data_IF_256956843307
#
_entry.id   IF_256956843307
#
_cell.length_a   1.000
_cell.length_b   1.000
_cell.length_c   1.000
_cell.angle_alpha   90.00
_cell.angle_beta   90.00
_cell.angle_gamma   90.00
#
_symmetry.space_group_name_H-M   'P 1'
#
loop_
_entity.id
_entity.type
_entity.pdbx_description
1 polymer ?
#
# COMPACT_ATOMS: atom_id res chain seq x y z
N UNK A 1 -2.40 -14.26 -5.45
CA UNK A 1 -2.12 -14.05 -4.23
C UNK A 1 -3.00 -12.73 -4.12
N UNK A 2 -4.01 -12.81 -2.69
CA UNK A 2 -4.83 -11.95 -2.23
C UNK A 2 -4.60 -11.18 -0.73
N UNK A 3 -5.08 -10.13 -0.03
CA UNK A 3 -5.17 -9.92 1.15
C UNK A 3 -6.25 -10.92 1.99
N UNK A 4 -5.96 -11.63 3.03
CA UNK A 4 -6.07 -12.71 3.69
C UNK A 4 -8.11 -12.07 4.13
N UNK A 5 -9.00 -12.34 4.41
CA UNK A 5 -10.45 -11.72 4.86
C UNK A 5 -9.97 -11.17 6.27
N UNK A 6 -10.52 -10.14 6.48
CA UNK A 6 -10.61 -9.07 7.87
C UNK A 6 -9.52 -8.36 8.00
N UNK A 7 -8.30 -8.67 7.19
CA UNK A 7 -7.33 -8.32 7.72
C UNK A 7 -7.34 -6.54 7.09
N UNK A 8 -6.43 -5.48 7.65
CA UNK A 8 -6.04 -4.35 7.96
C UNK A 8 -5.19 -3.65 6.29
N UNK A 9 -5.36 -2.77 5.87
CA UNK A 9 -4.50 -2.36 4.71
C UNK A 9 -4.28 -0.59 5.30
N UNK A 10 -3.66 -0.17 5.12
CA UNK A 10 -3.24 1.27 4.76
C UNK A 10 -2.91 1.63 3.24
N UNK A 11 -3.44 2.81 2.86
CA UNK A 11 -2.78 3.03 1.82
C UNK A 11 -2.27 4.79 1.87
N UNK A 12 -1.48 4.66 1.68
CA UNK A 12 -0.39 6.09 2.35
C UNK A 12 -0.25 7.32 0.81
N UNK A 13 -0.69 8.37 1.09
CA UNK A 13 -0.06 9.61 -0.07
C UNK A 13 -1.43 8.69 -1.35
N UNK A 14 -2.89 8.24 -0.97
CA UNK A 14 -3.57 7.79 -1.73
C UNK A 14 -3.99 8.56 -2.22
N UNK A 15 -4.23 10.12 -2.54
CA UNK A 15 -4.71 11.23 -3.64
C UNK A 15 -6.16 10.72 -4.09
N UNK A 16 -6.30 10.80 -4.71
CA UNK A 16 -7.91 10.60 -5.37
C UNK A 16 -8.11 9.24 -4.90
N UNK A 17 -7.35 8.11 -4.32
CA UNK A 17 -7.99 6.90 -4.22
C UNK A 17 -7.13 5.59 -5.04
N UNK A 18 -6.10 6.33 -5.51
CA UNK A 18 -5.02 4.95 -5.65
C UNK A 18 -4.19 4.65 -4.58
N UNK A 19 -3.44 3.36 -4.52
CA UNK A 19 -4.37 2.29 -5.31
C UNK A 19 -5.31 1.93 -4.28
N UNK A 20 -5.93 2.44 -3.37
CA UNK A 20 -7.09 1.93 -2.42
C UNK A 20 -8.09 1.69 -2.66
N UNK A 21 -8.77 2.52 -3.29
CA UNK A 21 -10.43 2.37 -4.38
C UNK A 21 -10.32 1.24 -4.94
N UNK A 22 -9.25 1.04 -6.02
CA UNK A 22 -9.40 -0.51 -6.79
C UNK A 22 -9.19 -1.30 -6.07
N UNK A 23 -8.21 -1.70 -4.60
CA UNK A 23 -7.87 -3.00 -3.73
C UNK A 23 -9.19 -2.95 -2.93
N UNK A 24 -9.85 -1.72 -2.36
CA UNK A 24 -11.38 -2.25 -1.60
C UNK A 24 -12.46 -2.57 -2.20
N UNK A 25 -12.43 -2.55 -3.53
CA UNK A 25 -13.55 -2.87 -4.75
C UNK A 25 -13.08 -4.63 -4.80
N UNK A 26 -11.89 -4.84 -4.84
CA UNK A 26 -11.53 -6.39 -5.28
C UNK A 26 -11.08 -6.77 -4.01
N UNK A 27 -11.47 -6.34 -2.73
CA UNK A 27 -11.09 -7.17 -2.10
C UNK A 27 -12.19 -6.48 -0.71
N UNK A 28 -13.56 -6.67 -0.57
CA UNK A 28 -14.67 -6.28 -0.13
C UNK A 28 -14.65 -6.47 1.73
N UNK A 29 -13.95 -7.81 1.97
CA UNK A 29 -13.69 -8.19 3.27
C UNK A 29 -12.51 -8.23 3.78
N UNK A 30 -12.11 -7.18 3.44
CA UNK A 30 -10.28 -6.39 3.65
C UNK A 30 -11.19 -5.18 4.09
N UNK A 31 -10.82 -4.32 5.35
CA UNK A 31 -10.28 -2.84 5.72
C UNK A 31 -9.22 -2.11 5.22
N UNK A 32 -9.56 -0.99 4.41
CA UNK A 32 -8.88 -0.07 4.07
C UNK A 32 -8.79 1.41 4.24
N UNK A 33 -7.89 1.93 4.83
CA UNK A 33 -8.07 3.20 5.70
C UNK A 33 -6.96 3.85 4.49
N UNK A 34 -7.38 5.00 3.63
CA UNK A 34 -7.06 5.73 2.70
C UNK A 34 -6.42 7.60 3.14
N UNK A 35 -4.89 7.39 3.42
CA UNK A 35 -4.54 8.84 3.97
C UNK A 35 -4.19 9.62 2.84
N UNK A 36 -4.27 10.66 3.25
CA UNK A 36 -3.50 11.84 3.04
C UNK A 36 -3.40 12.49 3.59
N UNK A 37 -2.98 14.19 3.31
CA UNK A 37 -1.90 15.14 3.97
C UNK A 37 -3.01 16.34 3.49
N UNK A 38 -3.44 16.02 2.20
CA UNK A 38 -4.49 16.86 1.98
C UNK A 38 -5.52 16.83 1.81
N UNK A 39 -6.36 17.73 2.42
CA UNK A 39 -8.30 17.36 2.91
C UNK A 39 -8.78 17.26 1.62
N UNK A 40 -8.45 18.16 0.73
CA UNK A 40 -8.96 18.19 -0.56
C UNK A 40 -9.06 16.70 -1.57
N UNK A 41 -8.11 16.22 -1.21
CA UNK A 41 -7.60 14.81 -1.67
C UNK A 41 -8.74 13.76 -0.62
N UNK A 42 -8.75 14.05 0.35
CA UNK A 42 -9.84 13.11 1.21
C UNK A 42 -10.92 12.82 0.83
N UNK A 43 -11.68 14.11 0.33
CA UNK A 43 -12.86 14.92 0.23
C UNK A 43 -13.12 14.01 -1.41
N UNK A 44 -12.15 13.85 -1.77
CA UNK A 44 -12.38 13.09 -3.09
C UNK A 44 -12.42 11.45 -3.17
N UNK A 45 -11.92 11.00 -1.68
CA UNK A 45 -11.67 9.78 -1.43
C UNK A 45 -13.07 9.39 -1.01
N UNK A 46 -14.00 10.30 -0.39
CA UNK A 46 -14.91 9.96 0.51
C UNK A 46 -16.16 10.00 -0.83
N UNK A 47 -16.28 11.27 -1.48
CA UNK A 47 -16.80 11.30 -2.85
C UNK A 47 -16.95 9.68 -3.73
N UNK A 48 -15.54 9.46 -3.66
CA UNK A 48 -15.91 7.75 -4.33
C UNK A 48 -16.66 6.92 -3.76
N UNK A 49 -16.02 6.63 -2.68
CA UNK A 49 -16.12 5.86 -1.98
C UNK A 49 -18.00 5.58 -1.30
N UNK A 50 -18.41 7.08 -1.29
CA UNK A 50 -19.79 6.88 -1.32
C UNK A 50 -20.66 6.52 -2.26
N UNK A 51 -20.35 7.15 -3.59
CA UNK A 51 -21.01 7.22 -4.60
C UNK A 51 -20.80 5.39 -5.02
N UNK A 52 -20.50 4.99 -4.72
CA UNK A 52 -19.77 3.10 -5.13
C UNK A 52 -20.07 1.94 -4.05
N UNK A 53 -20.61 2.97 -2.82
CA UNK A 53 -21.50 2.24 -1.92
C UNK A 53 -20.18 1.61 -1.04
N UNK A 54 -19.01 1.95 -0.95
CA UNK A 54 -18.28 1.03 -0.27
C UNK A 54 -18.06 1.29 1.27
N UNK A 55 -18.16 -0.05 1.81
CA UNK A 55 -18.49 -0.07 3.54
C UNK A 55 -16.83 -0.60 4.13
N UNK A 56 -15.68 -0.54 3.59
CA UNK A 56 -14.57 -1.12 3.86
C UNK A 56 -13.64 -0.19 4.02
N UNK A 57 -13.99 0.86 3.57
CA UNK A 57 -13.05 2.45 2.93
C UNK A 57 -13.16 3.39 4.23
N UNK A 58 -12.16 3.95 5.01
CA UNK A 58 -12.04 4.59 5.70
C UNK A 58 -10.79 5.49 5.50
N UNK A 59 -11.48 6.71 4.83
CA UNK A 59 -10.86 8.17 4.64
C UNK A 59 -10.09 8.54 5.68
N UNK A 60 -8.91 9.14 5.58
CA UNK A 60 -8.01 9.80 6.53
C UNK A 60 -7.29 10.66 6.21
N UNK A 61 -8.11 12.25 6.98
CA UNK A 61 -6.75 13.47 6.72
C UNK A 61 -5.64 13.52 7.90
N UNK A 62 -4.50 12.70 7.79
CA UNK A 62 -3.41 12.63 8.41
C UNK A 62 -2.01 12.70 7.61
N UNK A 63 -0.81 12.52 8.15
CA UNK A 63 0.60 12.23 7.80
C UNK A 63 0.68 11.21 8.45
N UNK A 64 1.50 10.30 7.69
CA UNK A 64 1.95 8.90 8.70
C UNK A 64 2.91 8.92 9.84
N UNK A 65 3.52 10.24 9.95
CA UNK A 65 4.37 10.83 11.36
C UNK A 65 3.49 11.25 12.48
N UNK A 66 2.30 11.10 11.91
CA UNK A 66 1.43 11.95 13.10
C UNK A 66 0.14 10.59 14.05
N UNK A 67 0.58 9.21 13.26
CA UNK A 67 -0.18 8.42 14.08
C UNK A 67 0.78 7.36 14.60
N UNK A 68 0.25 7.02 15.86
CA UNK A 68 1.61 6.27 16.71
C UNK A 68 0.73 5.19 17.44
N UNK A 69 -0.96 5.30 17.60
CA UNK A 69 -2.06 4.83 18.89
C UNK A 69 -2.50 3.49 17.68
N UNK A 70 -2.29 3.26 16.19
CA UNK A 70 -3.05 2.54 15.13
C UNK A 70 -1.75 1.69 14.45
N UNK A 71 -1.95 0.49 13.77
CA UNK A 71 -1.05 -0.63 13.02
C UNK A 71 -2.15 -1.13 12.08
N UNK A 72 -1.73 -1.37 10.71
CA UNK A 72 -1.94 -2.13 9.90
C UNK A 72 -1.40 -3.45 9.46
N UNK A 73 -2.00 -4.45 8.89
CA UNK A 73 -1.25 -5.71 8.26
C UNK A 73 -0.58 -5.37 7.26
N UNK A 74 -0.87 -4.24 6.43
CA UNK A 74 -0.24 -3.84 4.94
C UNK A 74 0.07 -2.66 5.08
N UNK A 75 1.02 -2.15 4.13
CA UNK A 75 1.08 -1.02 3.83
C UNK A 75 1.03 -0.91 2.31
N UNK A 76 0.24 -0.11 1.78
CA UNK A 76 0.50 0.06 0.10
C UNK A 76 0.82 1.83 -0.39
N UNK A 77 1.48 2.00 -1.48
CA UNK A 77 1.60 3.20 -1.61
C UNK A 77 2.40 3.47 -3.27
N UNK A 78 1.33 4.28 -3.71
CA UNK A 78 2.53 4.76 -5.02
C UNK A 78 3.08 5.84 -5.40
N UNK A 79 4.60 5.92 -5.09
CA UNK A 79 5.38 6.87 -5.41
C UNK A 79 5.18 8.31 -4.45
N UNK A 80 5.54 7.90 -3.33
CA UNK A 80 4.98 9.20 -2.53
C UNK A 80 6.68 10.06 -2.46
N UNK A 81 7.37 9.47 -1.90
CA UNK A 81 8.79 9.62 -1.84
C UNK A 81 10.06 8.70 -2.28
N UNK A 82 11.02 8.98 -1.88
CA UNK A 82 12.44 7.99 -2.35
C UNK A 82 12.25 6.94 -1.13
N UNK A 83 12.30 5.21 -1.29
CA UNK A 83 11.80 4.34 -0.70
C UNK A 83 12.19 4.32 0.79
N UNK A 84 13.66 4.67 0.87
CA UNK A 84 14.32 4.53 2.20
C UNK A 84 13.74 5.99 2.81
N UNK A 85 13.22 6.89 2.54
CA UNK A 85 12.39 7.82 3.61
C UNK A 85 10.67 7.35 3.81
N UNK A 86 10.60 6.57 2.84
CA UNK A 86 8.94 6.12 2.72
C UNK A 86 8.75 5.51 4.35
N UNK A 87 9.73 4.31 4.14
CA UNK A 87 10.28 3.15 5.31
C UNK A 87 10.06 3.88 6.23
N UNK A 88 10.99 5.09 6.59
CA UNK A 88 11.40 5.47 7.88
C UNK A 88 10.30 6.37 8.34
N UNK A 89 9.27 7.16 7.48
CA UNK A 89 7.90 7.19 7.87
C UNK A 89 6.65 6.33 8.53
N UNK A 90 6.97 5.21 8.25
CA UNK A 90 5.86 4.19 7.76
C UNK A 90 5.79 2.75 8.39
N UNK A 91 7.15 2.51 8.69
CA UNK A 91 6.99 1.44 9.26
C UNK A 91 6.62 1.33 10.99
N UNK A 92 6.37 1.96 11.41
CA UNK A 92 5.84 2.01 13.07
C UNK A 92 4.64 1.63 12.56
N UNK A 93 3.63 1.93 11.28
CA UNK A 93 2.38 1.51 11.45
C UNK A 93 2.12 0.35 11.07
N UNK A 94 3.01 -0.59 10.79
CA UNK A 94 3.17 -2.17 10.13
C UNK A 94 2.66 -2.86 12.32
N UNK A 95 2.07 -3.82 11.74
CA UNK A 95 1.94 -4.82 13.25
C UNK A 95 2.98 -5.96 12.82
N UNK A 96 3.52 -6.58 13.94
CA UNK A 96 4.60 -7.36 13.93
C UNK A 96 3.87 -8.77 13.16
N UNK A 97 5.09 -9.12 12.59
CA UNK A 97 4.50 -10.27 11.39
C UNK A 97 3.79 -11.53 12.08
N UNK A 98 2.89 -11.78 11.41
CA UNK A 98 1.95 -13.18 11.87
C UNK A 98 3.27 -14.20 11.37
N UNK A 99 2.98 -15.61 12.06
CA UNK A 99 3.30 -16.83 11.23
C UNK A 99 1.98 -17.81 10.36
N UNK A 100 1.02 -16.85 9.98
CA UNK A 100 0.11 -16.86 9.40
C UNK A 100 0.44 -16.90 7.46
N UNK A 101 1.43 -16.80 7.25
CA UNK A 101 1.51 -15.97 5.88
C UNK A 101 2.38 -17.25 4.81
N UNK A 102 2.48 -18.36 5.23
CA UNK A 102 2.77 -19.63 4.70
C UNK A 102 1.98 -20.20 3.77
N UNK A 103 0.68 -19.33 3.49
CA UNK A 103 -0.34 -20.03 2.41
C UNK A 103 0.07 -19.03 0.97
N UNK A 104 0.78 -20.22 0.00
CA UNK A 104 0.59 -20.17 -1.30
C UNK A 104 -0.48 -18.83 -2.31
N UNK A 105 -1.60 -19.06 -1.44
CA UNK A 105 -2.49 -18.10 -2.15
C UNK A 105 -2.84 -16.45 -1.45
N UNK A 106 -2.13 -16.11 0.08
CA UNK A 106 -2.08 -15.29 0.38
C UNK A 106 -0.69 -14.06 0.54
N UNK A 107 -0.76 -12.97 0.16
CA UNK A 107 -0.02 -11.73 -0.03
C UNK A 107 0.83 -11.46 1.30
N UNK A 108 2.20 -12.09 1.48
CA UNK A 108 3.16 -11.85 2.85
C UNK A 108 2.38 -9.83 3.55
N UNK A 109 2.71 -10.52 4.79
CA UNK A 109 2.51 -9.32 5.38
C UNK A 109 3.66 -8.35 5.29
N UNK A 110 3.40 -7.00 5.27
CA UNK A 110 4.77 -5.88 4.57
C UNK A 110 3.88 -4.61 3.78
N UNK A 111 5.14 -3.88 3.07
CA UNK A 111 4.89 -3.09 2.65
C UNK A 111 4.48 -3.23 0.96
N UNK A 112 3.81 -2.94 0.32
CA UNK A 112 3.79 -3.04 -1.35
C UNK A 112 3.88 -1.34 -1.67
N UNK A 113 4.89 -0.87 -2.34
CA UNK A 113 5.29 0.15 -2.75
C UNK A 113 5.47 0.55 -4.41
N UNK A 114 4.42 0.93 -5.00
CA UNK A 114 4.69 0.84 -6.80
C UNK A 114 5.30 1.95 -6.88
N UNK A 115 6.13 2.01 -8.18
CA UNK A 115 7.69 2.64 -8.19
C UNK A 115 7.82 2.86 -9.79
N UNK A 116 7.91 3.66 -10.21
CA UNK A 116 8.55 3.73 -11.59
C UNK A 116 9.92 4.18 -11.98
N UNK A 117 10.89 3.86 -12.84
CA UNK A 117 11.94 4.65 -13.46
C UNK A 117 13.66 3.64 -12.46
N UNK A 118 14.43 4.65 -12.49
CA UNK A 118 15.66 3.66 -11.87
C UNK A 118 15.60 4.44 -10.25
N UNK A 119 15.40 3.17 -9.99
CA UNK A 119 15.29 3.46 -7.76
C UNK A 119 16.32 2.32 -7.46
N UNK A 120 16.72 1.17 -8.08
CA UNK A 120 16.93 -0.09 -7.55
C UNK A 120 18.15 0.42 -6.52
N UNK A 121 18.63 1.24 -6.09
CA UNK A 121 19.95 1.81 -5.51
C UNK A 121 19.04 2.05 -4.20
N UNK A 122 18.07 2.29 -4.17
CA UNK A 122 17.32 2.73 -3.07
C UNK A 122 16.96 1.72 -2.09
N UNK A 123 16.65 0.56 -2.86
CA UNK A 123 16.38 -0.63 -2.35
C UNK A 123 17.97 -1.57 -1.26
N UNK A 124 18.80 -1.27 -1.67
CA UNK A 124 19.91 -1.52 -1.36
C UNK A 124 20.48 -1.71 0.40
N UNK A 125 20.10 -0.66 1.07
CA UNK A 125 20.11 -1.05 2.41
C UNK A 125 19.10 -1.84 3.22
N UNK A 126 18.28 -3.17 2.39
CA UNK A 126 17.20 -3.58 3.15
C UNK A 126 17.32 -5.20 2.77
N UNK A 127 18.44 -4.68 1.48
CA UNK A 127 19.17 -6.13 1.65
C UNK A 127 18.41 -7.59 1.03
N UNK A 128 17.63 -8.43 1.49
CA UNK A 128 16.72 -9.66 1.05
C UNK A 128 15.50 -9.76 1.53
N UNK A 129 14.80 -8.49 2.81
CA UNK A 129 13.92 -8.57 2.92
C UNK A 129 12.95 -7.33 1.90
N UNK A 130 13.38 -7.29 0.87
CA UNK A 130 13.25 -6.43 0.00
C UNK A 130 13.08 -7.64 -1.31
N UNK A 131 12.25 -7.60 -2.01
CA UNK A 131 11.74 -8.44 -3.07
C UNK A 131 11.45 -7.28 -4.25
N UNK A 132 11.60 -7.13 -5.15
CA UNK A 132 11.35 -6.32 -6.74
C UNK A 132 9.94 -7.55 -7.70
N UNK A 133 9.28 -7.15 -7.60
CA UNK A 133 8.59 -7.33 -8.46
C UNK A 133 7.83 -6.57 -9.62
N UNK A 134 8.03 -7.24 -11.05
CA UNK A 134 7.99 -6.99 -12.04
C UNK A 134 6.75 -7.04 -12.72
N UNK A 135 5.94 -5.79 -13.15
CA UNK A 135 4.82 -5.25 -13.41
C UNK A 135 4.75 -5.91 -15.44
N UNK A 136 5.37 -5.73 -15.97
CA UNK A 136 5.53 -6.38 -16.89
C UNK A 136 5.17 -7.58 -17.36
N UNK A 137 5.44 -8.44 -16.33
CA UNK A 137 5.32 -9.99 -15.98
C UNK A 137 3.82 -10.26 -16.54
N UNK A 138 2.44 -9.28 -16.26
CA UNK A 138 1.41 -9.43 -16.51
C UNK A 138 1.01 -8.46 -17.71
N UNK A 139 1.59 -6.97 -17.90
CA UNK A 139 1.04 -6.21 -18.26
C UNK A 139 2.22 -5.67 -19.62
N UNK A 140 1.39 -5.89 -20.95
CA UNK A 140 2.56 -6.05 -22.17
C UNK A 140 3.05 -4.63 -22.74
N UNK A 141 2.07 -3.46 -22.12
CA UNK A 141 2.20 -2.17 -22.73
C UNK A 141 3.34 -1.78 -22.43
N UNK A 142 4.21 -0.62 -23.03
CA UNK A 142 5.02 -0.28 -22.81
C UNK A 142 5.60 0.80 -22.11
N UNK A 143 4.27 1.01 -20.71
CA UNK A 143 4.11 2.18 -20.38
C UNK A 143 4.36 0.88 -18.64
N UNK A 144 4.25 0.02 -18.55
CA UNK A 144 4.91 -1.10 -17.35
C UNK A 144 6.47 -1.41 -17.52
N UNK A 145 6.87 -1.45 -18.59
CA UNK A 145 8.61 -1.67 -18.61
C UNK A 145 8.86 -0.81 -17.51
N UNK A 146 9.10 -0.36 -16.90
CA UNK A 146 9.86 1.01 -15.63
C UNK A 146 9.15 0.79 -14.43
N UNK A 147 7.64 0.01 -15.09
CA UNK A 147 6.72 -0.18 -13.46
C UNK A 147 7.19 -1.32 -12.53
N UNK A 148 7.27 -1.25 -11.45
CA UNK A 148 7.48 -2.13 -10.33
C UNK A 148 6.95 -2.06 -8.57
N UNK A 149 6.98 -2.92 -8.06
CA UNK A 149 6.33 -3.38 -6.88
C UNK A 149 7.26 -3.65 -5.82
N UNK A 150 7.79 -2.48 -5.08
CA UNK A 150 8.68 -2.81 -4.12
C UNK A 150 8.18 -3.57 -2.62
N UNK A 151 8.21 -5.06 -2.82
CA UNK A 151 8.01 -5.39 -1.28
C UNK A 151 9.00 -5.25 -0.34
N UNK A 152 8.55 -5.02 0.98
CA UNK A 152 9.39 -4.86 1.99
C UNK A 152 8.58 -5.66 3.18
N UNK A 153 9.24 -6.99 3.45
CA UNK A 153 8.81 -7.98 4.55
C UNK A 153 8.85 -7.36 5.93
N UNK A 154 7.36 -7.65 6.54
CA UNK A 154 7.25 -6.59 7.70
C UNK A 154 8.34 -7.24 8.90
#
# INVERSE_FOLDING_TARGET
KGFPAGSSVIAIGTGGGLPGIPLAIAFPDVHFTLMDSIGKKIKVVEGISSALGLQNVEPVQARSTDIHDKKWNYIVSRAVTAFPDFVKQTRHLLLPPDNTSDFDFILPQGTYYLKGGDFLAETNPFGSRVKIIEIKDWFKEDFFDTKRIIFLKA
#
